data_IF_132160025414
#
_entry.id   IF_132160025414
#
_cell.length_a   1.000
_cell.length_b   1.000
_cell.length_c   1.000
_cell.angle_alpha   90.00
_cell.angle_beta   90.00
_cell.angle_gamma   90.00
#
_symmetry.space_group_name_H-M   'P 1'
#
loop_
_entity.id
_entity.type
_entity.pdbx_description
1 polymer ?
#
# COMPACT_ATOMS: atom_id res chain seq x y z
N UNK A 1 -3.85 16.33 4.13
CA UNK A 1 -3.18 14.86 3.23
C UNK A 1 -4.22 15.13 2.73
N UNK A 2 -4.32 15.66 1.37
CA UNK A 2 -5.57 15.06 0.21
C UNK A 2 -5.19 14.08 -0.33
N UNK A 3 -6.01 13.20 -0.44
CA UNK A 3 -6.02 11.68 -1.17
C UNK A 3 -6.68 11.75 -2.33
N UNK A 4 -6.35 11.77 -3.65
CA UNK A 4 -6.96 11.86 -4.83
C UNK A 4 -7.57 10.30 -5.18
N UNK A 5 -8.71 10.24 -5.18
CA UNK A 5 -9.11 8.64 -5.13
C UNK A 5 -10.29 8.29 -6.26
N UNK A 6 -10.58 9.41 -7.48
CA UNK A 6 -11.30 9.22 -8.58
C UNK A 6 -11.58 8.57 -9.18
N UNK A 7 -12.56 7.38 -9.60
CA UNK A 7 -12.05 5.98 -10.08
C UNK A 7 -11.35 5.08 -9.34
N UNK A 8 -11.71 4.71 -7.98
CA UNK A 8 -11.03 3.52 -7.65
C UNK A 8 -12.01 3.11 -7.25
N UNK A 9 -12.65 1.99 -7.97
CA UNK A 9 -13.97 0.80 -7.56
C UNK A 9 -13.09 -0.14 -6.56
N UNK A 10 -11.79 -0.28 -6.74
CA UNK A 10 -11.80 -1.10 -5.32
C UNK A 10 -11.91 -0.74 -4.07
N UNK A 11 -11.73 0.36 -3.80
CA UNK A 11 -11.53 1.05 -2.41
C UNK A 11 -10.39 0.63 -1.43
N UNK A 12 -9.17 0.64 -2.09
CA UNK A 12 -8.00 0.29 -1.78
C UNK A 12 -6.64 0.76 -2.68
N UNK A 13 -5.45 1.09 -2.14
CA UNK A 13 -4.38 1.68 -3.16
C UNK A 13 -3.19 -0.18 -2.50
N UNK A 14 -2.42 -0.48 -3.44
CA UNK A 14 -1.47 -1.42 -3.30
C UNK A 14 -0.50 -0.49 -3.74
N UNK A 15 0.92 -1.24 -3.05
CA UNK A 15 2.56 -0.89 -3.44
C UNK A 15 3.10 -2.30 -3.00
N UNK A 16 4.33 -2.35 -4.04
CA UNK A 16 5.24 -2.91 -3.41
C UNK A 16 6.07 -2.63 -3.10
N UNK A 17 6.39 -2.54 -1.89
CA UNK A 17 7.79 -1.86 -0.87
C UNK A 17 8.83 -2.64 -1.16
N UNK A 18 10.07 -1.11 -1.32
CA UNK A 18 11.46 -1.61 -1.22
C UNK A 18 11.30 -1.83 0.38
N UNK A 19 12.21 -2.37 0.74
CA UNK A 19 12.64 -3.24 1.93
C UNK A 19 13.26 -1.93 3.08
N UNK A 20 13.81 -1.09 2.61
CA UNK A 20 13.32 0.57 3.42
C UNK A 20 12.43 1.00 3.65
N UNK A 21 11.74 1.03 2.36
CA UNK A 21 10.38 1.81 2.44
C UNK A 21 9.04 1.47 3.46
N UNK A 22 8.94 -0.14 4.05
CA UNK A 22 8.22 -0.54 4.58
C UNK A 22 7.58 0.23 5.71
N UNK A 23 8.89 0.79 6.61
CA UNK A 23 8.23 1.62 7.88
C UNK A 23 7.72 2.66 7.66
N UNK A 24 7.77 3.50 6.30
CA UNK A 24 7.29 4.68 5.66
C UNK A 24 5.65 4.73 5.34
N UNK A 25 5.59 3.50 4.87
CA UNK A 25 3.98 2.85 4.29
C UNK A 25 3.11 2.53 5.49
N UNK A 26 4.32 1.71 6.73
CA UNK A 26 3.47 1.34 7.83
C UNK A 26 2.52 3.15 8.45
N UNK A 27 3.99 4.10 8.53
CA UNK A 27 3.57 4.78 9.19
C UNK A 27 2.25 5.89 8.17
N UNK A 28 1.91 5.54 6.92
CA UNK A 28 0.98 6.09 6.34
C UNK A 28 -0.47 5.24 6.11
N UNK A 29 -0.60 4.05 7.12
CA UNK A 29 -1.60 2.94 7.52
C UNK A 29 -1.81 2.02 6.74
N UNK A 30 -1.01 1.90 5.76
CA UNK A 30 -0.44 0.55 4.83
C UNK A 30 -0.01 -0.80 5.52
N UNK A 31 -0.82 -1.73 5.11
CA UNK A 31 -0.91 -3.13 5.82
C UNK A 31 -0.02 -4.01 5.28
N UNK A 32 1.30 -4.73 5.40
CA UNK A 32 1.63 -6.13 4.83
C UNK A 32 0.63 -6.72 4.39
N UNK A 33 0.65 -7.41 3.40
CA UNK A 33 -0.62 -8.44 2.36
C UNK A 33 0.16 -10.03 2.89
N UNK A 34 1.80 -9.49 2.22
CA UNK A 34 2.36 -11.26 2.41
C UNK A 34 3.89 -10.71 2.97
N UNK A 35 4.60 -11.67 2.82
CA UNK A 35 6.15 -11.19 3.11
C UNK A 35 6.92 -11.19 2.27
N UNK A 36 8.35 -10.51 2.60
CA UNK A 36 9.13 -10.42 1.22
C UNK A 36 8.96 -11.27 0.29
N UNK A 37 8.90 -10.83 -0.81
CA UNK A 37 9.21 -11.30 -2.19
C UNK A 37 10.17 -10.82 -2.85
N UNK A 38 11.39 -12.14 -3.76
CA UNK A 38 12.14 -11.73 -4.95
C UNK A 38 11.32 -12.24 -6.13
N UNK A 39 11.45 -11.12 -7.49
CA UNK A 39 11.00 -11.08 -8.45
C UNK A 39 12.45 -10.41 -9.50
N UNK A 40 12.53 -11.15 -10.53
CA UNK A 40 13.63 -10.50 -11.26
C UNK A 40 14.94 -9.83 -10.92
N UNK A 41 14.80 -10.51 -9.73
CA UNK A 41 16.29 -9.64 -8.93
C UNK A 41 16.24 -8.87 -7.74
N UNK A 42 14.34 -8.06 -8.08
CA UNK A 42 13.96 -6.86 -7.59
C UNK A 42 13.42 -7.81 -5.66
N UNK A 43 13.80 -7.53 -4.60
CA UNK A 43 13.16 -7.44 -3.13
C UNK A 43 12.47 -6.80 -2.95
N UNK A 44 10.64 -7.05 -2.96
CA UNK A 44 9.71 -5.80 -2.12
C UNK A 44 9.16 -6.58 -0.80
N UNK A 45 8.16 -5.38 -0.61
CA UNK A 45 7.32 -6.46 0.15
C UNK A 45 5.88 -5.88 -0.50
N UNK A 46 4.67 -6.89 -0.64
CA UNK A 46 3.45 -6.20 -0.88
C UNK A 46 2.51 -5.93 0.14
N UNK A 47 2.29 -4.50 -0.14
CA UNK A 47 1.43 -4.24 1.41
C UNK A 47 0.02 -3.48 0.59
N UNK A 48 -0.85 -3.13 1.32
CA UNK A 48 -1.89 -2.41 1.00
C UNK A 48 -2.70 -1.09 1.91
N UNK A 49 -3.13 -0.14 1.87
CA UNK A 49 -3.97 1.01 2.26
C UNK A 49 -5.88 0.30 1.88
N UNK A 50 -6.44 0.58 2.91
CA UNK A 50 -7.87 0.08 2.81
C UNK A 50 -7.95 1.68 2.98
N UNK A 51 -9.21 2.54 1.26
CA UNK A 51 -10.12 3.68 1.41
C UNK A 51 -11.29 3.19 2.36
N UNK A 52 -11.37 4.22 3.60
CA UNK A 52 -12.39 4.43 4.45
C UNK A 52 -13.11 5.74 3.69
N UNK A 53 -14.14 4.77 2.95
CA UNK A 53 -15.04 5.94 2.56
C UNK A 53 -15.52 6.28 3.65
N UNK A 54 -15.91 8.08 4.56
CA UNK A 54 -16.64 8.20 5.21
C UNK A 54 -17.55 8.96 4.35
N UNK A 55 -18.66 8.53 4.16
CA UNK A 55 -19.77 8.74 3.95
C UNK A 55 -20.41 10.74 4.68
N UNK A 56 -19.72 11.45 4.04
CA UNK A 56 -20.08 12.69 4.66
C UNK A 56 -21.16 13.64 3.77
#
# INVERSE_FOLDING_TARGET
>A
MKVVVNNNENSYITVNSSRYGVSIYEKLGFVKTEEEKEQDGLKFTPMKLILKFNNI
#
